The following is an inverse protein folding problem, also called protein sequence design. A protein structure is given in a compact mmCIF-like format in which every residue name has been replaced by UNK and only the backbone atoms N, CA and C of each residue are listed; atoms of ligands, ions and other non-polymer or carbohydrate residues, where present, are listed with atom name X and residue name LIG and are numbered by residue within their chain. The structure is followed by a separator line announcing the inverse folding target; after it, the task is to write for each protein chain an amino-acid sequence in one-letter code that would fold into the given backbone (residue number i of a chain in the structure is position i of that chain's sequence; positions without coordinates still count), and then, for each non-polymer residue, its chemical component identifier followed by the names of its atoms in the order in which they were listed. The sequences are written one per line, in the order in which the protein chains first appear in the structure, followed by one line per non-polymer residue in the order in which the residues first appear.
data_IF_794215545664
#
_entry.id   IF_794215545664
#
_cell.length_a   1.000
_cell.length_b   1.000
_cell.length_c   1.000
_cell.angle_alpha   90.00
_cell.angle_beta   90.00
_cell.angle_gamma   90.00
#
_symmetry.space_group_name_H-M   'P 1'
#
loop_
_entity.id
_entity.type
_entity.pdbx_description
1 polymer ?
#
# COMPACT_ATOMS: atom_id res chain seq x y z
N UNK A 1 42.87 -14.40 -6.50
CA UNK A 1 43.27 -14.44 -5.32
C UNK A 1 42.54 -15.88 -4.65
N UNK A 2 42.50 -16.91 -4.61
CA UNK A 2 41.78 -17.86 -3.96
C UNK A 2 41.27 -17.09 -2.57
N UNK A 3 40.05 -17.98 -1.97
CA UNK A 3 39.40 -17.97 -1.09
C UNK A 3 40.49 -18.51 0.32
N UNK A 4 41.48 -19.56 0.11
CA UNK A 4 42.71 -19.45 1.00
C UNK A 4 43.63 -18.67 0.51
N UNK A 5 43.49 -18.20 -0.42
CA UNK A 5 44.77 -17.48 -0.29
C UNK A 5 44.14 -15.85 0.41
N UNK A 6 43.16 -15.53 0.22
CA UNK A 6 42.33 -13.94 0.70
C UNK A 6 42.89 -14.27 2.58
N UNK A 7 41.96 -15.26 3.31
CA UNK A 7 41.91 -15.98 4.55
C UNK A 7 43.70 -15.77 4.98
N UNK A 8 44.64 -16.09 4.40
CA UNK A 8 45.80 -15.80 5.00
C UNK A 8 46.74 -14.93 4.77
N UNK A 9 45.83 -13.57 4.62
CA UNK A 9 46.08 -12.44 4.05
C UNK A 9 46.52 -11.30 5.47
N UNK A 10 47.46 -10.65 5.82
CA UNK A 10 47.05 -10.27 7.18
C UNK A 10 46.21 -9.42 7.37
N UNK A 11 45.48 -8.62 6.47
CA UNK A 11 44.06 -7.97 6.95
C UNK A 11 42.91 -8.60 7.73
N UNK A 12 42.97 -10.25 7.27
CA UNK A 12 42.43 -10.92 8.04
C UNK A 12 42.78 -12.07 8.93
N UNK A 13 43.74 -12.18 9.20
CA UNK A 13 44.32 -12.64 9.97
C UNK A 13 43.89 -12.54 11.45
N UNK A 14 44.00 -13.61 12.43
CA UNK A 14 43.49 -13.15 13.76
C UNK A 14 44.14 -12.84 14.72
N UNK A 15 44.89 -11.74 14.28
CA UNK A 15 45.93 -11.20 14.98
C UNK A 15 46.01 -10.20 14.83
N UNK A 16 45.12 -9.41 14.01
CA UNK A 16 44.50 -8.15 13.67
C UNK A 16 43.77 -7.89 14.68
N UNK A 17 43.75 -7.05 15.69
CA UNK A 17 43.27 -6.31 16.41
C UNK A 17 41.91 -5.33 16.41
N UNK A 18 41.96 -5.61 15.04
CA UNK A 18 40.87 -4.61 14.45
C UNK A 18 39.57 -5.37 14.33
N UNK A 19 39.78 -7.53 14.23
CA UNK A 19 38.99 -7.91 13.70
C UNK A 19 38.26 -7.89 15.33
N UNK A 20 36.68 -7.60 14.66
CA UNK A 20 35.35 -7.45 15.43
C UNK A 20 35.61 -8.74 16.29
N UNK A 21 35.07 -8.33 18.03
CA UNK A 21 35.25 -9.43 18.37
C UNK A 21 33.71 -10.17 19.06
N UNK A 22 32.67 -9.43 18.21
CA UNK A 22 31.19 -9.99 18.02
C UNK A 22 31.05 -11.83 18.14
N UNK A 23 30.39 -11.85 19.37
CA UNK A 23 29.64 -13.29 19.63
C UNK A 23 28.64 -12.95 18.57
N UNK A 24 29.21 -14.12 17.57
CA UNK A 24 27.83 -14.94 16.65
C UNK A 24 27.62 -13.16 15.44
N UNK A 25 28.27 -12.92 14.76
CA UNK A 25 28.01 -11.89 14.01
C UNK A 25 27.07 -11.71 13.02
N UNK A 26 26.61 -12.97 12.67
CA UNK A 26 25.77 -13.31 11.40
C UNK A 26 24.38 -12.89 12.49
N UNK A 27 24.43 -13.51 13.63
CA UNK A 27 23.09 -13.08 14.24
C UNK A 27 22.91 -11.83 14.52
N UNK A 28 23.90 -10.93 14.83
CA UNK A 28 24.02 -10.01 15.57
C UNK A 28 23.59 -8.98 14.11
N UNK A 29 24.35 -9.39 12.91
CA UNK A 29 24.01 -8.64 11.95
C UNK A 29 22.50 -8.43 11.34
N UNK A 30 21.88 -9.98 11.31
CA UNK A 30 20.51 -10.32 11.14
C UNK A 30 19.67 -8.86 12.21
N UNK A 31 19.82 -9.19 13.40
CA UNK A 31 19.00 -8.32 14.57
C UNK A 31 18.93 -7.51 13.92
N UNK A 32 20.43 -6.31 13.60
CA UNK A 32 20.31 -4.97 13.40
C UNK A 32 19.69 -4.81 12.05
N UNK A 33 20.07 -5.63 10.77
CA UNK A 33 18.92 -5.22 9.83
C UNK A 33 17.43 -5.60 10.17
N UNK A 34 17.01 -6.10 11.03
CA UNK A 34 15.84 -6.28 11.27
C UNK A 34 15.24 -5.35 11.94
N UNK A 35 15.97 -4.41 13.16
CA UNK A 35 15.71 -3.47 13.32
C UNK A 35 15.82 -2.29 12.60
N UNK A 36 16.73 -1.91 12.04
CA UNK A 36 16.71 -0.88 10.95
C UNK A 36 15.45 -1.06 9.66
N UNK A 37 15.04 -2.06 9.14
CA UNK A 37 13.55 -2.62 8.70
C UNK A 37 12.57 -1.76 9.25
N UNK A 38 12.22 -2.82 10.50
CA UNK A 38 11.11 -1.84 11.19
C UNK A 38 11.26 -0.36 11.01
N UNK A 39 12.35 0.19 11.79
CA UNK A 39 12.15 1.49 12.15
C UNK A 39 11.74 2.35 10.60
N UNK A 40 12.90 1.69 9.62
CA UNK A 40 12.21 2.61 7.81
C UNK A 40 10.80 2.53 8.22
N UNK A 41 9.81 1.38 8.15
CA UNK A 41 8.61 1.14 8.13
C UNK A 41 8.03 1.61 9.06
N UNK A 42 7.81 1.93 10.55
CA UNK A 42 7.20 2.38 10.93
C UNK A 42 7.50 3.68 10.43
N UNK A 43 8.12 4.39 10.35
CA UNK A 43 8.14 6.15 9.79
C UNK A 43 7.77 5.83 8.50
N UNK A 44 7.56 4.96 7.34
CA UNK A 44 7.31 4.94 6.15
C UNK A 44 5.50 4.48 6.48
N UNK A 45 5.48 3.89 7.30
CA UNK A 45 3.61 3.71 7.56
C UNK A 45 3.02 5.14 7.95
N UNK A 46 3.39 5.52 9.03
CA UNK A 46 3.17 7.14 9.16
C UNK A 46 2.63 8.44 7.75
N UNK A 47 4.26 8.07 7.39
CA UNK A 47 3.95 8.89 5.91
C UNK A 47 3.18 8.43 5.27
N UNK A 48 2.55 7.33 5.26
CA UNK A 48 1.46 7.08 3.84
C UNK A 48 -0.02 7.07 4.87
N UNK A 49 0.05 7.77 5.98
CA UNK A 49 -1.54 7.32 7.00
C UNK A 49 -1.79 8.60 6.40
N UNK A 50 -1.08 9.82 5.96
CA UNK A 50 -1.83 11.46 5.92
C UNK A 50 -1.42 11.76 7.06
N UNK A 51 -1.10 12.63 7.40
CA UNK A 51 -1.25 13.33 8.95
C UNK A 51 -0.93 14.64 8.52
N UNK A 52 -1.48 15.97 8.90
CA UNK A 52 -2.24 17.25 9.06
C UNK A 52 -0.80 18.26 8.27
N UNK A 53 -1.26 19.05 7.63
CA UNK A 53 -1.06 20.20 6.89
C UNK A 53 0.60 20.43 7.63
N UNK A 54 1.68 20.58 7.14
CA UNK A 54 2.87 20.88 7.63
C UNK A 54 2.69 22.61 8.04
N UNK A 55 1.70 23.48 7.51
CA UNK A 55 1.82 24.54 7.45
C UNK A 55 2.14 25.78 8.99
N UNK A 56 2.30 24.61 9.85
CA UNK A 56 2.18 25.14 11.67
C UNK A 56 3.72 25.21 11.74
N UNK A 57 4.70 24.68 10.94
CA UNK A 57 5.91 24.18 11.37
C UNK A 57 7.55 25.12 11.10
N UNK A 58 8.41 25.62 12.57
CA UNK A 58 9.35 26.15 12.34
C UNK A 58 10.28 25.83 11.27
N UNK A 59 10.19 27.02 10.15
CA UNK A 59 10.90 26.66 8.89
C UNK A 59 12.67 26.78 9.27
N UNK A 60 13.38 27.31 10.46
CA UNK A 60 14.46 26.75 11.09
C UNK A 60 14.66 25.34 11.25
N UNK A 61 13.79 24.43 11.94
CA UNK A 61 13.57 23.65 12.21
C UNK A 61 13.80 22.66 10.98
N UNK A 62 12.88 22.61 9.86
CA UNK A 62 12.98 22.14 8.57
C UNK A 62 14.42 22.38 7.53
N UNK A 63 14.66 23.31 7.72
CA UNK A 63 16.25 23.71 7.55
C UNK A 63 17.71 22.64 7.62
N UNK A 64 17.74 22.68 9.19
CA UNK A 64 18.61 21.71 10.14
C UNK A 64 18.27 20.13 9.35
N UNK A 65 16.90 19.91 9.53
CA UNK A 65 16.42 18.74 9.15
C UNK A 65 16.47 18.31 7.49
N UNK A 66 16.48 19.17 6.85
CA UNK A 66 16.88 19.08 5.23
C UNK A 66 18.11 18.76 4.88
N UNK A 67 19.50 19.19 6.30
CA UNK A 67 20.97 18.78 5.92
C UNK A 67 21.08 17.21 6.12
N UNK A 68 21.40 17.07 4.67
CA UNK A 68 22.16 14.88 4.65
C UNK A 68 21.34 14.57 4.06
N UNK A 69 19.61 15.01 4.01
CA UNK A 69 18.97 13.99 3.24
C UNK A 69 18.77 13.91 2.00
N UNK A 70 19.31 14.97 0.95
CA UNK A 70 19.86 14.77 0.08
C UNK A 70 20.88 16.16 -0.44
N UNK A 71 22.00 15.58 -1.29
CA UNK A 71 22.80 16.04 -1.90
C UNK A 71 22.27 17.18 -3.21
N UNK A 72 20.77 17.17 -3.43
CA UNK A 72 20.48 17.86 -4.50
C UNK A 72 19.66 18.68 -3.58
N UNK A 73 19.28 20.15 -4.03
CA UNK A 73 18.42 21.24 -2.78
C UNK A 73 17.47 21.35 -3.11
N UNK A 74 16.52 21.16 -4.33
CA UNK A 74 15.53 21.14 -4.54
C UNK A 74 14.60 19.91 -4.18
N UNK A 75 15.26 18.72 -4.00
CA UNK A 75 14.82 17.80 -3.37
C UNK A 75 15.07 17.62 -1.82
N UNK A 76 15.78 18.58 -1.13
CA UNK A 76 15.79 18.14 0.30
C UNK A 76 15.03 19.10 0.94
N UNK A 77 14.51 20.35 0.74
CA UNK A 77 13.20 21.12 1.46
C UNK A 77 11.71 19.55 1.44
N UNK A 78 11.58 18.96 0.43
CA UNK A 78 10.20 18.32 0.63
C UNK A 78 10.48 17.04 0.97
N UNK A 79 11.48 16.73 1.08
CA UNK A 79 12.38 15.28 1.96
C UNK A 79 11.89 15.72 3.03
N UNK A 80 12.43 16.86 3.85
CA UNK A 80 12.56 17.31 5.06
C UNK A 80 11.37 17.64 5.77
N UNK A 81 10.32 17.87 5.07
CA UNK A 81 9.16 18.24 5.34
C UNK A 81 8.00 17.19 5.60
N UNK A 82 8.13 16.09 4.71
CA UNK A 82 8.28 14.46 4.93
C UNK A 82 8.60 14.18 6.42
N UNK A 83 9.81 14.12 6.64
CA UNK A 83 10.60 13.56 7.96
C UNK A 83 9.88 14.25 9.07
N UNK A 84 9.77 15.63 8.34
CA UNK A 84 9.32 16.39 10.00
C UNK A 84 8.11 16.36 10.00
N UNK A 85 7.06 15.74 8.83
CA UNK A 85 5.58 15.55 9.66
C UNK A 85 5.55 13.99 10.53
N UNK A 86 5.98 13.04 9.97
CA UNK A 86 6.52 11.95 10.68
C UNK A 86 7.00 11.84 12.16
N UNK A 87 8.10 13.17 11.90
CA UNK A 87 8.63 13.43 13.80
C UNK A 87 7.61 13.27 14.38
N UNK A 88 6.39 14.97 14.27
CA UNK A 88 5.78 14.74 15.15
C UNK A 88 4.35 13.61 15.17
N UNK A 89 4.25 12.83 14.15
CA UNK A 89 3.72 11.90 15.23
C UNK A 89 4.32 10.87 16.25
N UNK A 90 5.70 10.89 15.70
CA UNK A 90 6.43 10.18 16.86
C UNK A 90 6.41 10.83 18.26
N UNK A 91 7.16 12.26 18.17
CA UNK A 91 7.55 13.33 19.25
C UNK A 91 6.63 14.32 19.46
N UNK A 92 5.43 13.88 20.04
CA UNK A 92 4.30 14.65 20.09
C UNK A 92 4.52 16.14 20.35
N UNK A 93 5.12 15.60 22.10
CA UNK A 93 6.15 16.75 23.18
C UNK A 93 6.88 17.32 22.89
N UNK A 94 7.03 17.35 21.68
CA UNK A 94 8.43 17.87 20.85
C UNK A 94 9.81 17.96 21.63
N UNK A 95 9.95 16.58 22.69
CA UNK A 95 10.89 16.33 23.10
C UNK A 95 12.39 16.55 22.18
N UNK A 96 12.23 16.62 21.20
CA UNK A 96 13.66 16.44 20.05
C UNK A 96 14.81 15.12 20.12
N UNK A 97 13.53 14.20 20.52
CA UNK A 97 13.95 12.38 20.48
C UNK A 97 12.87 12.10 20.72
N UNK A 98 12.90 10.51 20.17
CA UNK A 98 11.87 9.63 20.26
C UNK A 98 11.97 8.69 21.25
N UNK A 99 11.25 8.14 21.92
CA UNK A 99 11.48 7.53 22.93
C UNK A 99 10.79 6.03 22.79
N UNK A 100 11.13 4.94 23.71
CA UNK A 100 10.34 3.79 23.52
C UNK A 100 9.41 3.71 24.08
N UNK A 101 8.53 4.59 24.86
CA UNK A 101 6.74 4.62 24.98
C UNK A 101 6.20 5.28 23.36
N UNK A 102 7.33 6.14 23.02
CA UNK A 102 6.91 6.83 21.52
C UNK A 102 6.65 5.83 20.21
N UNK A 103 7.39 5.20 20.41
CA UNK A 103 7.53 3.81 19.43
C UNK A 103 6.54 2.71 19.37
N UNK A 104 6.28 2.22 21.02
CA UNK A 104 5.26 1.61 21.17
C UNK A 104 3.72 1.94 20.95
N UNK A 105 3.35 3.53 21.19
CA UNK A 105 2.32 4.50 21.43
C UNK A 105 2.32 4.06 19.70
N UNK A 106 3.21 4.73 18.62
CA UNK A 106 2.80 4.54 17.65
C UNK A 106 2.44 3.08 16.74
N UNK A 107 3.14 2.31 17.15
CA UNK A 107 3.05 0.94 16.48
C UNK A 107 1.92 0.07 16.75
N UNK A 108 1.30 0.53 17.71
CA UNK A 108 -0.01 0.06 18.55
C UNK A 108 -1.00 1.05 17.66
N UNK A 109 -1.28 1.94 17.98
CA UNK A 109 -1.79 2.98 16.40
C UNK A 109 -1.76 2.54 15.15
N UNK A 110 -1.17 1.91 14.33
CA UNK A 110 -0.93 1.09 13.47
C UNK A 110 -1.04 0.36 13.26
N UNK A 111 -1.89 -0.75 14.32
CA UNK A 111 -2.25 -1.70 14.42
C UNK A 111 -1.63 -3.09 14.62
N UNK A 112 -0.02 -2.46 15.11
CA UNK A 112 1.14 -3.32 15.38
C UNK A 112 1.70 -3.51 16.80
N UNK A 113 1.26 -4.63 18.09
CA UNK A 113 1.93 -4.49 19.27
C UNK A 113 3.45 -5.16 19.47
N UNK A 114 4.03 -4.13 18.96
CA UNK A 114 5.66 -5.05 18.83
C UNK A 114 5.92 -4.99 20.27
N UNK A 115 6.85 -6.60 20.51
CA UNK A 115 7.01 -6.20 21.99
C UNK A 115 8.63 -5.07 22.32
N UNK A 116 8.43 -5.05 23.81
CA UNK A 116 9.97 -4.47 23.76
C UNK A 116 10.81 -4.77 23.59
N UNK A 117 11.51 -5.90 23.19
CA UNK A 117 12.77 -6.16 22.47
C UNK A 117 12.92 -6.03 20.85
N UNK A 118 11.31 -5.94 20.49
CA UNK A 118 11.67 -5.53 19.29
C UNK A 118 11.68 -3.85 19.10
N UNK A 119 11.34 -3.26 19.83
CA UNK A 119 11.47 -1.42 20.15
C UNK A 119 12.96 -1.41 20.39
N UNK A 120 13.49 -2.30 21.25
CA UNK A 120 14.92 -1.92 21.82
C UNK A 120 15.68 -2.56 20.61
N UNK A 121 15.59 -3.34 19.73
CA UNK A 121 16.31 -3.58 18.39
C UNK A 121 16.04 -2.57 17.61
N UNK A 122 14.64 -2.08 17.19
CA UNK A 122 15.15 -0.74 17.03
C UNK A 122 16.13 0.49 17.07
N UNK A 123 15.54 0.76 18.45
CA UNK A 123 16.24 1.85 18.39
C UNK A 123 17.85 1.62 18.76
N UNK A 124 18.23 0.22 18.95
CA UNK A 124 19.64 -0.01 18.75
C UNK A 124 20.66 -0.14 17.67
N UNK A 125 19.56 -0.57 16.55
CA UNK A 125 20.11 -0.52 15.52
C UNK A 125 20.32 0.75 14.12
N UNK A 126 18.99 2.13 14.66
CA UNK A 126 18.97 2.93 13.96
C UNK A 126 20.65 3.87 13.96
N UNK A 127 21.77 3.55 14.99
CA UNK A 127 22.76 4.06 14.97
C UNK A 127 24.34 3.95 13.79
N UNK A 128 23.39 3.16 13.10
CA UNK A 128 24.13 2.78 11.71
C UNK A 128 25.19 1.33 12.58
N UNK A 129 25.72 1.25 13.73
CA UNK A 129 26.57 0.53 14.30
C UNK A 129 26.20 -1.18 14.98
N UNK A 130 26.37 -1.81 14.06
CA UNK A 130 25.94 -3.13 14.85
C UNK A 130 26.49 -3.76 16.03
N UNK A 131 27.76 -3.15 16.80
CA UNK A 131 27.92 -3.67 17.90
C UNK A 131 27.55 -2.62 19.26
N UNK A 132 27.08 -1.50 18.62
CA UNK A 132 26.84 -0.33 19.49
C UNK A 132 25.11 -0.94 19.97
N UNK A 133 24.14 -1.92 19.55
CA UNK A 133 22.75 -1.87 19.13
C UNK A 133 22.51 -1.61 21.03
N UNK A 134 23.25 -2.45 22.19
CA UNK A 134 22.39 -1.87 23.38
C UNK A 134 22.87 -0.53 23.91
N UNK A 135 23.41 -0.19 23.33
CA UNK A 135 23.54 1.10 23.85
C UNK A 135 22.84 2.35 23.80
N UNK A 136 21.91 2.45 22.92
CA UNK A 136 21.11 3.15 22.82
C UNK A 136 19.85 3.20 23.45
N UNK A 137 18.85 3.77 23.96
CA UNK A 137 18.16 4.42 24.45
C UNK A 137 17.02 5.40 24.03
N UNK A 138 17.61 6.37 23.09
CA UNK A 138 16.60 7.08 22.61
C UNK A 138 16.84 7.57 21.15
N UNK A 139 16.18 7.48 20.19
CA UNK A 139 16.59 8.54 18.51
C UNK A 139 16.12 9.62 18.90
N UNK A 140 17.33 10.00 17.93
CA UNK A 140 17.48 11.28 17.80
C UNK A 140 17.23 11.65 16.18
N UNK A 141 16.51 12.89 16.29
CA UNK A 141 15.95 13.15 14.56
C UNK A 141 17.10 12.50 13.00
N UNK A 142 18.42 12.92 13.62
CA UNK A 142 19.44 11.83 12.92
C UNK A 142 19.24 11.06 12.40
N UNK A 143 18.89 9.93 13.45
CA UNK A 143 18.84 8.85 13.16
C UNK A 143 17.77 8.06 12.25
N UNK A 144 16.15 8.87 12.27
CA UNK A 144 15.48 9.16 11.46
C UNK A 144 15.80 9.13 10.24
N UNK A 145 16.73 10.74 9.60
CA UNK A 145 17.23 10.90 8.82
C UNK A 145 17.74 9.52 8.15
N UNK A 146 18.97 9.41 8.68
CA UNK A 146 19.51 8.21 8.43
C UNK A 146 18.51 7.04 8.26
N UNK A 147 17.95 6.63 8.53
CA UNK A 147 16.42 5.47 8.16
C UNK A 147 16.03 5.55 7.01
N UNK A 148 15.87 6.89 6.70
CA UNK A 148 15.41 7.51 5.61
C UNK A 148 15.45 8.05 4.45
N UNK A 149 17.32 8.32 4.56
CA UNK A 149 18.28 8.77 3.48
C UNK A 149 18.08 7.78 1.88
N UNK A 150 18.01 6.95 2.11
CA UNK A 150 18.00 6.21 0.91
C UNK A 150 16.71 6.45 0.05
N UNK A 151 15.72 7.04 0.82
CA UNK A 151 14.56 7.73 -0.03
C UNK A 151 14.80 8.49 -1.50
N UNK A 152 14.39 8.17 -2.58
CA UNK A 152 14.40 8.86 -3.49
C UNK A 152 13.74 9.29 -4.16
N UNK A 153 13.78 10.72 -4.58
CA UNK A 153 12.11 11.73 -4.66
C UNK A 153 12.92 12.17 -6.48
N UNK A 154 11.75 12.30 -7.07
CA UNK A 154 12.14 12.49 -8.35
C UNK A 154 10.87 13.91 -8.56
N UNK A 155 11.18 14.71 -9.61
CA UNK A 155 10.60 15.89 -10.46
C UNK A 155 10.21 15.67 -11.58
N UNK A 156 8.90 15.65 -12.01
CA UNK A 156 8.53 15.57 -13.29
C UNK A 156 7.54 16.75 -13.50
N UNK A 157 7.59 17.46 -14.90
CA UNK A 157 7.22 18.73 -15.77
C UNK A 157 6.03 18.15 -16.04
N UNK A 158 4.83 19.24 -16.18
CA UNK A 158 3.73 18.71 -17.25
C UNK A 158 3.89 18.24 -18.19
N UNK A 159 3.08 16.92 -18.52
CA UNK A 159 3.21 16.04 -19.58
C UNK A 159 3.95 15.11 -19.50
N UNK A 160 4.69 14.92 -18.35
CA UNK A 160 5.59 13.96 -18.04
C UNK A 160 4.72 12.76 -17.83
N UNK A 161 5.11 11.32 -18.39
CA UNK A 161 4.76 10.52 -17.96
C UNK A 161 5.55 9.82 -16.49
N UNK A 162 5.38 9.23 -15.16
CA UNK A 162 5.68 9.05 -13.95
C UNK A 162 6.34 7.70 -14.47
N UNK A 163 5.16 6.55 -14.03
CA UNK A 163 5.16 5.28 -14.71
C UNK A 163 4.19 5.03 -16.17
N UNK A 164 4.43 4.19 -16.73
CA UNK A 164 3.69 4.14 -17.52
C UNK A 164 2.75 2.40 -17.94
N UNK A 165 1.39 2.44 -18.52
CA UNK A 165 1.07 1.07 -18.85
C UNK A 165 1.60 0.13 -19.34
N UNK A 166 1.74 -1.14 -18.89
CA UNK A 166 2.76 -2.19 -19.60
C UNK A 166 4.25 -2.19 -19.25
N UNK A 167 4.96 -1.59 -18.35
CA UNK A 167 6.18 -1.54 -17.92
C UNK A 167 6.01 -2.28 -16.65
N UNK A 168 7.03 -3.34 -16.14
CA UNK A 168 7.29 -3.76 -14.78
C UNK A 168 8.28 -2.81 -14.18
N UNK A 169 7.29 -2.72 -13.25
CA UNK A 169 8.41 -1.03 -12.25
C UNK A 169 7.85 -1.87 -10.71
N UNK A 170 8.88 -2.02 -10.26
CA UNK A 170 9.21 -2.23 -8.81
C UNK A 170 8.87 -1.50 -7.78
N UNK A 171 8.33 -0.24 -8.12
CA UNK A 171 8.53 1.15 -7.18
C UNK A 171 6.96 1.23 -6.58
N UNK A 172 6.35 1.81 -5.84
CA UNK A 172 5.18 2.56 -5.49
C UNK A 172 5.53 4.09 -5.43
N UNK A 173 4.47 5.15 -5.62
CA UNK A 173 4.80 6.85 -6.00
C UNK A 173 4.13 7.13 -4.59
N UNK A 174 4.54 7.91 -3.48
CA UNK A 174 3.64 8.94 -2.94
C UNK A 174 3.85 10.51 -3.61
N UNK A 175 2.48 10.99 -4.22
CA UNK A 175 2.58 12.13 -4.61
C UNK A 175 2.67 13.16 -3.86
N UNK A 176 3.96 14.09 -3.63
CA UNK A 176 4.13 14.90 -2.82
C UNK A 176 3.13 16.64 -2.88
N UNK A 177 3.57 16.80 -4.16
CA UNK A 177 3.23 17.89 -4.77
C UNK A 177 2.62 18.18 -6.31
N UNK A 178 1.83 18.45 -6.96
CA UNK A 178 0.94 18.47 -7.72
C UNK A 178 -0.13 17.48 -7.92
N UNK A 179 -0.66 17.53 -9.26
CA UNK A 179 -1.70 16.43 -9.70
C UNK A 179 -0.92 15.21 -10.49
N UNK A 180 -1.67 14.33 -10.59
CA UNK A 180 -1.56 13.14 -11.62
C UNK A 180 -2.81 12.34 -12.31
N UNK A 181 -2.69 12.31 -13.49
CA UNK A 181 -4.41 12.23 -13.80
C UNK A 181 -3.57 10.08 -14.03
N UNK A 182 -4.02 9.70 -13.79
CA UNK A 182 -4.43 7.96 -14.06
C UNK A 182 -5.15 8.01 -15.03
N UNK A 183 -4.59 7.04 -15.99
CA UNK A 183 -5.09 6.83 -17.22
C UNK A 183 -5.12 5.33 -17.77
N UNK A 184 -5.83 4.80 -18.05
CA UNK A 184 -5.37 3.34 -18.87
C UNK A 184 -5.88 3.28 -20.71
N UNK A 185 -5.45 2.10 -20.99
CA UNK A 185 -6.11 1.68 -22.18
C UNK A 185 -7.47 0.77 -22.05
N UNK A 186 -8.20 0.81 -22.90
CA UNK A 186 -9.76 0.23 -23.04
C UNK A 186 -9.28 -1.27 -23.06
N UNK A 187 -9.01 -2.00 -22.31
CA UNK A 187 -8.97 -3.77 -22.08
C UNK A 187 -10.17 -4.43 -22.72
N UNK A 188 -11.70 -3.71 -22.59
CA UNK A 188 -12.51 -4.46 -23.28
C UNK A 188 -13.01 -4.44 -25.17
N UNK A 189 -12.63 -3.28 -25.36
CA UNK A 189 -12.35 -3.09 -26.90
C UNK A 189 -11.46 -3.82 -27.74
N UNK A 190 -11.78 -5.05 -28.32
CA UNK A 190 -10.40 -5.99 -28.97
C UNK A 190 -10.09 -4.98 -30.23
N UNK A 191 -8.67 -5.36 -30.06
CA UNK A 191 -6.95 -4.19 -31.11
C UNK A 191 -8.06 -4.43 -32.70
N UNK A 192 -8.63 -5.31 -32.86
CA UNK A 192 -8.69 -5.73 -34.28
C UNK A 192 -9.41 -4.43 -35.23
N UNK A 193 -10.07 -3.46 -34.01
CA UNK A 193 -11.12 -2.48 -34.83
C UNK A 193 -10.35 -0.98 -34.64
N UNK A 194 -9.08 -0.50 -35.04
CA UNK A 194 -8.45 0.45 -34.98
C UNK A 194 -7.42 0.37 -35.85
N UNK A 195 -7.57 0.93 -37.14
CA UNK A 195 -7.53 1.12 -38.24
C UNK A 195 -5.85 2.06 -38.04
N UNK A 196 -4.76 1.42 -38.07
CA UNK A 196 -3.33 1.62 -38.07
C UNK A 196 -2.98 3.51 -38.71
N UNK A 197 -3.55 4.15 -39.07
CA UNK A 197 -3.27 5.39 -39.49
C UNK A 197 -4.26 6.72 -38.29
N UNK A 198 -4.24 6.54 -37.69
CA UNK A 198 -4.26 7.38 -36.26
C UNK A 198 -3.87 6.67 -35.11
N UNK A 199 -2.89 7.16 -34.47
CA UNK A 199 -2.11 6.69 -33.25
C UNK A 199 -2.77 7.07 -31.90
N UNK A 200 -3.99 7.80 -32.08
CA UNK A 200 -4.86 7.93 -30.84
C UNK A 200 -5.13 6.49 -29.77
N UNK A 201 -4.50 6.05 -29.22
CA UNK A 201 -5.52 5.15 -28.94
C UNK A 201 -6.34 5.59 -27.35
N UNK A 202 -7.33 5.26 -27.74
CA UNK A 202 -8.17 6.31 -26.84
C UNK A 202 -7.86 5.82 -25.17
N UNK A 203 -6.97 7.07 -24.38
CA UNK A 203 -6.64 6.62 -23.31
C UNK A 203 -7.86 7.17 -22.59
N UNK A 204 -8.35 5.84 -21.45
CA UNK A 204 -9.33 6.61 -20.66
C UNK A 204 -8.97 6.94 -19.62
N UNK A 205 -9.40 8.22 -18.94
CA UNK A 205 -8.98 9.15 -17.75
C UNK A 205 -10.34 7.83 -16.93
N UNK A 206 -9.03 7.65 -15.86
CA UNK A 206 -9.86 6.83 -14.57
C UNK A 206 -10.16 8.21 -13.47
N UNK A 207 -9.21 9.25 -13.12
CA UNK A 207 -9.13 9.94 -11.83
C UNK A 207 -7.69 10.88 -12.06
N UNK A 208 -8.18 11.57 -11.02
CA UNK A 208 -6.81 13.15 -10.97
C UNK A 208 -6.54 12.51 -9.12
N UNK A 209 -5.51 12.10 -8.90
CA UNK A 209 -4.71 12.36 -7.88
C UNK A 209 -3.92 13.34 -7.70
N UNK A 210 -3.96 13.66 -6.10
CA UNK A 210 -3.80 15.03 -5.62
C UNK A 210 -2.21 14.47 -4.15
N UNK A 211 -1.67 15.74 -3.93
CA UNK A 211 -0.66 15.91 -2.94
C UNK A 211 -1.41 14.55 -1.67
N UNK A 212 -0.44 13.95 -0.93
CA UNK A 212 -1.36 13.34 -0.25
C UNK A 212 -1.14 11.75 -0.48
N UNK A 213 -1.65 11.14 -1.58
CA UNK A 213 -2.34 10.30 -2.56
C UNK A 213 -1.09 9.25 -2.92
N UNK A 214 -0.73 8.00 -2.66
CA UNK A 214 -0.04 6.95 -3.11
C UNK A 214 -0.53 6.35 -4.68
N UNK A 215 0.37 5.50 -5.29
CA UNK A 215 -0.06 4.78 -6.76
C UNK A 215 1.11 3.79 -7.29
N UNK A 216 0.75 3.36 -8.02
CA UNK A 216 1.36 1.84 -8.52
C UNK A 216 1.57 1.06 -7.51
N UNK A 217 0.77 0.78 -6.84
CA UNK A 217 0.58 -0.83 -5.49
C UNK A 217 -0.01 -1.68 -6.08
N UNK A 218 -1.35 -1.56 -7.18
CA UNK A 218 -1.78 -2.60 -7.24
C UNK A 218 -1.36 -4.22 -7.63
N UNK A 219 -0.36 -3.83 -8.87
CA UNK A 219 0.73 -5.03 -9.02
C UNK A 219 1.54 -5.07 -8.03
N UNK A 220 1.78 -4.39 -7.06
CA UNK A 220 2.71 -5.40 -5.82
C UNK A 220 1.72 -6.02 -5.06
N UNK A 221 0.78 -6.24 -4.79
CA UNK A 221 -0.08 -6.87 -4.32
C UNK A 221 -0.73 -8.64 -4.85
N UNK A 222 0.12 -8.68 -5.99
CA UNK A 222 -0.49 -10.11 -6.53
C UNK A 222 0.22 -11.40 -5.69
N UNK A 223 -0.73 -11.80 -5.43
CA UNK A 223 -0.67 -13.19 -4.39
C UNK A 223 0.42 -13.95 -4.42
N UNK A 224 1.38 -14.15 -6.36
CA UNK A 224 2.03 -15.04 -6.80
C UNK A 224 3.21 -14.29 -6.35
N UNK A 225 4.21 -13.22 -6.04
CA UNK A 225 4.99 -12.30 -5.12
C UNK A 225 5.70 -11.87 -6.40
N UNK A 226 5.21 -11.99 -7.84
CA UNK A 226 5.80 -11.33 -8.68
C UNK A 226 5.53 -10.19 -8.96
N UNK A 227 6.35 -9.18 -9.94
CA UNK A 227 5.69 -7.71 -10.42
C UNK A 227 5.03 -7.92 -11.30
N UNK A 228 4.15 -7.57 -12.09
CA UNK A 228 3.42 -7.43 -13.00
C UNK A 228 3.46 -6.31 -13.89
N UNK A 229 2.96 -6.08 -14.66
CA UNK A 229 3.01 -5.28 -15.27
C UNK A 229 1.62 -3.88 -15.05
N UNK A 230 2.28 -2.74 -15.26
CA UNK A 230 1.31 -1.86 -14.92
C UNK A 230 -0.09 -1.64 -15.83
N UNK A 231 -0.87 -1.88 -14.92
CA UNK A 231 -2.42 -1.28 -15.49
C UNK A 231 -2.74 -0.09 -16.00
N UNK A 232 -1.82 1.19 -15.59
CA UNK A 232 -2.12 2.18 -16.11
C UNK A 232 -1.29 2.91 -16.09
N UNK A 233 -1.42 3.87 -16.62
CA UNK A 233 -0.60 4.94 -16.93
C UNK A 233 -0.55 6.33 -16.18
N UNK A 234 0.58 7.12 -15.85
CA UNK A 234 0.11 8.10 -14.67
C UNK A 234 1.24 9.27 -14.71
N UNK A 235 0.67 10.55 -15.42
CA UNK A 235 0.84 11.76 -16.33
C UNK A 235 0.76 13.06 -15.02
N UNK A 236 1.83 13.31 -15.45
CA UNK A 236 2.15 14.79 -14.27
C UNK A 236 1.52 16.25 -15.04
N UNK A 237 0.29 16.76 -14.06
CA UNK A 237 -0.67 17.53 -14.96
C UNK A 237 -0.56 19.02 -14.44
N UNK A 238 0.46 18.79 -13.50
CA UNK A 238 1.00 20.38 -12.65
C UNK A 238 2.19 20.62 -13.36
N UNK A 239 2.84 22.26 -13.38
CA UNK A 239 3.89 22.30 -13.63
C UNK A 239 5.00 21.65 -13.35
N UNK A 240 5.00 21.04 -12.04
CA UNK A 240 6.07 19.90 -11.21
C UNK A 240 5.07 19.27 -10.81
N UNK A 241 4.89 18.24 -10.20
CA UNK A 241 5.08 17.12 -10.21
C UNK A 241 6.18 16.31 -9.04
N UNK A 242 5.88 16.52 -7.47
CA UNK A 242 7.35 15.77 -6.30
C UNK A 242 6.71 14.89 -6.29
N UNK A 243 7.62 13.96 -6.46
CA UNK A 243 7.13 12.48 -6.19
C UNK A 243 8.18 11.44 -5.25
N UNK A 244 7.78 10.90 -4.46
CA UNK A 244 8.84 9.40 -3.33
C UNK A 244 8.95 8.42 -3.93
N UNK A 245 9.82 7.90 -4.71
CA UNK A 245 9.75 6.56 -5.02
C UNK A 245 10.19 5.87 -3.86
N UNK A 246 9.18 4.56 -4.02
CA UNK A 246 9.65 3.90 -2.87
C UNK A 246 9.49 2.05 -3.23
N UNK A 247 10.24 1.22 -3.11
CA UNK A 247 10.77 0.24 -3.66
C UNK A 247 9.78 -0.74 -2.85
N UNK A 248 9.38 -1.88 -3.96
CA UNK A 248 8.65 -2.92 -3.41
C UNK A 248 8.99 -3.63 -2.29
N UNK A 249 10.53 -3.51 -1.83
CA UNK A 249 11.00 -4.20 -0.71
C UNK A 249 10.46 -3.72 0.66
N UNK A 250 10.24 -1.85 0.23
CA UNK A 250 9.28 -1.12 1.40
C UNK A 250 8.17 -1.27 1.69
N UNK A 251 7.50 -1.64 0.78
CA UNK A 251 5.86 -1.75 0.38
C UNK A 251 5.55 -3.27 1.18
N UNK A 252 6.34 -4.00 0.93
CA UNK A 252 6.25 -5.34 1.38
C UNK A 252 6.60 -5.84 2.93
N UNK A 253 7.81 -4.90 3.26
CA UNK A 253 8.09 -4.79 5.48
C UNK A 253 7.05 -4.14 5.73
N UNK A 254 6.56 -2.69 5.28
CA UNK A 254 5.31 -1.87 5.58
C UNK A 254 4.06 -2.96 5.85
N UNK A 255 3.58 -3.36 5.02
CA UNK A 255 2.55 -4.58 4.68
C UNK A 255 2.48 -5.54 5.76
N UNK A 256 3.63 -6.24 5.90
CA UNK A 256 4.13 -7.28 6.14
C UNK A 256 3.78 -6.66 7.94
N UNK A 257 4.65 -6.08 8.65
CA UNK A 257 4.50 -4.89 9.84
C UNK A 257 3.33 -4.71 10.42
N UNK A 258 2.09 -4.16 9.88
CA UNK A 258 1.80 -3.28 9.91
C UNK A 258 0.06 -3.46 9.12
N UNK A 259 -1.02 -4.51 10.06
CA UNK A 259 -2.05 -4.70 9.04
C UNK A 259 -2.63 -3.81 8.88
N UNK A 260 -2.78 -2.21 9.18
CA UNK A 260 -3.73 -1.25 8.98
C UNK A 260 -2.98 -0.88 8.03
N UNK A 261 -1.98 -0.75 7.27
CA UNK A 261 -1.26 -0.67 6.49
C UNK A 261 -1.36 -1.53 5.06
N UNK A 262 -1.52 -3.24 5.37
CA UNK A 262 -1.56 -3.93 4.33
C UNK A 262 -3.57 -3.99 3.80
N UNK A 263 -4.55 -3.37 4.99
CA UNK A 263 -5.37 -3.48 4.76
C UNK A 263 -6.24 -2.33 4.31
N UNK A 264 -5.39 -0.83 3.84
CA UNK A 264 -5.78 -0.01 3.46
C UNK A 264 -4.85 -0.16 1.42
N UNK A 265 -4.00 -0.52 1.84
CA UNK A 265 -3.29 -0.89 0.33
C UNK A 265 -4.55 -1.98 -0.86
N UNK A 266 -4.58 -2.88 0.17
CA UNK A 266 -5.81 -4.06 -0.04
C UNK A 266 -7.02 -2.56 -0.61
N UNK A 267 -7.85 -2.13 0.24
CA UNK A 267 -8.60 -1.44 -0.14
C UNK A 267 -8.64 -0.60 -1.15
N UNK A 268 -7.58 0.58 -1.36
CA UNK A 268 -7.24 1.26 -2.64
C UNK A 268 -6.69 0.40 -4.06
N UNK A 269 -6.07 -1.02 -3.62
CA UNK A 269 -5.84 -1.21 -4.87
C UNK A 269 -7.55 -1.97 -5.46
N UNK A 270 -8.46 -2.45 -4.81
CA UNK A 270 -9.67 -2.44 -5.43
C UNK A 270 -10.70 -1.75 -5.64
N UNK A 271 -10.40 -0.27 -4.85
CA UNK A 271 -11.32 1.01 -5.22
C UNK A 271 -10.92 1.10 -6.67
N UNK A 272 -9.06 1.17 -6.72
CA UNK A 272 -8.72 1.60 -8.28
C UNK A 272 -9.35 0.27 -9.28
N UNK A 273 -9.19 -1.27 -9.14
CA UNK A 273 -10.05 -1.71 -9.93
C UNK A 273 -10.92 -1.52 -10.68
N UNK A 274 -11.94 -0.89 -9.79
CA UNK A 274 -13.31 -1.37 -9.92
C UNK A 274 -13.53 0.08 -10.77
N UNK A 275 -13.00 1.15 -10.10
CA UNK A 275 -13.21 2.51 -11.04
C UNK A 275 -12.37 1.79 -12.39
N UNK A 276 -11.55 1.37 -12.60
CA UNK A 276 -10.89 0.73 -13.75
C UNK A 276 -11.80 0.02 -15.12
N UNK A 277 -12.44 -0.90 -13.90
CA UNK A 277 -13.77 -1.67 -14.60
C UNK A 277 -14.89 -0.97 -15.15
N UNK A 278 -15.35 0.30 -14.43
CA UNK A 278 -16.39 0.59 -14.59
C UNK A 278 -16.08 1.48 -15.79
N UNK A 279 -15.17 2.13 -16.08
CA UNK A 279 -14.73 2.87 -16.82
C UNK A 279 -14.59 2.35 -17.79
N UNK A 280 -13.72 1.43 -18.22
CA UNK A 280 -13.87 0.56 -19.72
C UNK A 280 -14.68 0.16 -20.21
N UNK A 281 -15.90 -0.37 -19.69
CA UNK A 281 -17.40 -0.68 -19.67
C UNK A 281 -18.51 0.56 -19.96
N UNK A 282 -18.15 1.82 -19.86
CA UNK A 282 -18.60 2.99 -19.90
C UNK A 282 -18.36 3.43 -21.37
N UNK A 283 -16.79 3.55 -21.92
CA UNK A 283 -16.16 3.44 -22.64
C UNK A 283 -16.55 2.49 -24.34
N UNK A 284 -16.80 1.06 -23.69
CA UNK A 284 -17.22 0.39 -24.87
C UNK A 284 -18.35 -0.05 -24.80
N UNK A 285 -19.54 0.34 -23.68
CA UNK A 285 -20.96 -0.21 -24.15
C UNK A 285 -21.87 1.20 -23.97
N UNK A 286 -21.41 2.75 -23.72
CA UNK A 286 -21.51 3.96 -23.06
C UNK A 286 -22.16 3.79 -21.71
N UNK A 287 -22.94 2.61 -20.98
CA UNK A 287 -23.51 3.19 -19.63
C UNK A 287 -23.81 1.67 -19.05
N UNK A 288 -22.86 1.55 -17.88
CA UNK A 288 -22.85 0.84 -16.79
C UNK A 288 -24.47 0.95 -16.08
N UNK A 289 -25.36 -0.35 -16.31
CA UNK A 289 -26.25 -0.56 -15.58
C UNK A 289 -25.98 0.14 -14.09
N UNK A 290 -27.18 0.91 -13.42
CA UNK A 290 -27.15 1.14 -12.11
C UNK A 290 -28.23 0.89 -12.04
N UNK A 291 -28.76 0.12 -10.53
CA UNK A 291 -29.52 -0.24 -9.97
C UNK A 291 -30.00 0.53 -8.38
N UNK A 292 -30.58 1.19 -8.01
CA UNK A 292 -31.08 1.28 -6.72
C UNK A 292 -32.13 0.79 -6.22
N UNK A 293 -32.02 0.25 -4.52
CA UNK A 293 -32.65 -0.28 -3.86
C UNK A 293 -33.03 0.62 -3.12
N UNK A 294 -34.20 0.21 -2.01
CA UNK A 294 -34.60 0.68 -1.12
C UNK A 294 -34.16 -0.05 0.18
N UNK A 295 -33.56 0.26 1.49
CA UNK A 295 -33.69 -0.10 2.34
C UNK A 295 -34.65 -1.58 2.91
N UNK A 296 -34.00 -2.36 3.47
CA UNK A 296 -34.63 -3.88 3.55
C UNK A 296 -35.07 -4.57 1.96
N UNK A 297 -34.44 -3.86 1.07
CA UNK A 297 -34.46 -4.89 -0.45
C UNK A 297 -33.55 -5.80 -0.75
N UNK A 298 -33.84 -6.77 -1.22
CA UNK A 298 -32.98 -7.99 -1.28
C UNK A 298 -32.23 -7.56 -2.97
N UNK A 299 -31.05 -7.77 -2.89
CA UNK A 299 -30.29 -7.24 -3.91
C UNK A 299 -29.63 -8.61 -4.91
N UNK A 300 -29.66 -9.46 -4.14
CA UNK A 300 -29.42 -10.95 -5.00
C UNK A 300 -29.75 -11.89 -3.57
N UNK A 301 -30.13 -13.59 -4.25
CA UNK A 301 -30.31 -13.91 -3.83
C UNK A 301 -29.93 -15.54 -3.90
N UNK A 302 -29.01 -16.05 -3.13
CA UNK A 302 -28.76 -17.26 -3.14
C UNK A 302 -29.61 -18.83 -3.55
N UNK A 303 -28.93 -19.16 -5.00
CA UNK A 303 -29.33 -19.96 -5.74
C UNK A 303 -29.79 -19.43 -6.91
N UNK A 304 -29.86 -18.35 -7.15
CA UNK A 304 -30.39 -17.28 -8.58
C UNK A 304 -29.32 -17.84 -9.76
N UNK A 305 -29.37 -18.22 -10.91
CA UNK A 305 -28.54 -18.08 -11.84
C UNK A 305 -27.93 -16.98 -12.14
N UNK A 306 -26.84 -16.26 -11.12
CA UNK A 306 -26.55 -14.68 -11.49
C UNK A 306 -25.09 -15.31 -11.72
N UNK A 307 -24.65 -14.54 -12.88
CA UNK A 307 -23.03 -14.81 -13.16
C UNK A 307 -22.52 -12.91 -13.13
N UNK A 308 -23.49 -12.86 -12.83
CA UNK A 308 -22.85 -10.79 -12.48
C UNK A 308 -22.48 -10.56 -11.28
N UNK A 309 -21.41 -9.14 -11.63
CA UNK A 309 -20.46 -8.63 -10.66
C UNK A 309 -21.22 -7.87 -9.97
N UNK A 310 -21.51 -7.57 -8.92
CA UNK A 310 -22.06 -6.27 -8.35
C UNK A 310 -21.06 -5.51 -7.67
N UNK A 311 -20.86 -4.36 -7.75
CA UNK A 311 -19.83 -3.42 -6.79
C UNK A 311 -21.06 -1.95 -6.21
N UNK A 312 -20.73 -1.94 -5.12
CA UNK A 312 -21.75 -1.18 -3.86
C UNK A 312 -20.92 0.22 -4.41
N UNK A 313 -21.88 1.38 -5.26
CA UNK A 313 -21.35 2.36 -5.53
C UNK A 313 -22.24 3.54 -4.69
N UNK A 314 -23.07 3.30 -3.23
CA UNK A 314 -23.51 4.41 -2.59
C UNK A 314 -24.40 3.25 -1.97
N UNK A 315 -24.30 3.77 -0.28
CA UNK A 315 -25.48 2.75 0.79
C UNK A 315 -24.37 2.09 1.39
N UNK A 316 -25.24 0.75 1.81
CA UNK A 316 -24.98 -0.46 2.39
C UNK A 316 -25.68 -1.60 2.26
N UNK A 317 -25.08 -2.54 2.14
CA UNK A 317 -25.22 -3.61 1.87
C UNK A 317 -25.72 -4.72 3.53
N UNK A 318 -26.25 -5.77 3.88
CA UNK A 318 -25.42 -6.93 4.06
C UNK A 318 -25.50 -8.18 3.40
N UNK A 319 -24.63 -9.21 4.12
CA UNK A 319 -24.46 -10.17 3.17
C UNK A 319 -25.01 -11.52 4.38
N UNK A 320 -26.12 -12.36 4.35
CA UNK A 320 -26.59 -12.91 5.26
C UNK A 320 -26.39 -14.49 4.25
N UNK A 321 -26.19 -15.56 5.61
CA UNK A 321 -25.91 -17.15 5.14
C UNK A 321 -26.95 -17.75 6.34
N UNK A 322 -28.13 -18.60 6.22
CA UNK A 322 -28.83 -18.91 6.83
C UNK A 322 -29.52 -18.32 7.52
N UNK A 323 -30.01 -17.22 7.40
CA UNK A 323 -30.42 -16.06 8.16
C UNK A 323 -29.67 -15.41 9.55
N UNK A 324 -28.02 -15.39 9.23
CA UNK A 324 -26.96 -14.76 9.80
C UNK A 324 -26.99 -13.90 9.34
N UNK A 325 -26.19 -12.50 9.80
CA UNK A 325 -25.85 -12.15 8.93
C UNK A 325 -24.15 -11.88 9.16
N UNK A 326 -23.43 -12.58 8.02
CA UNK A 326 -22.00 -12.76 8.34
C UNK A 326 -21.06 -11.43 7.42
N UNK A 327 -21.51 -10.74 6.83
CA UNK A 327 -20.64 -9.10 6.72
C UNK A 327 -21.21 -8.27 6.24
N UNK A 328 -21.22 -7.29 6.26
CA UNK A 328 -21.63 -5.80 5.81
C UNK A 328 -20.71 -5.52 4.78
N UNK A 329 -21.28 -4.76 3.90
CA UNK A 329 -20.51 -4.12 2.75
C UNK A 329 -20.80 -2.53 2.70
N UNK A 330 -20.06 -2.09 2.18
CA UNK A 330 -20.65 -0.21 1.95
C UNK A 330 -20.00 0.64 0.55
N UNK A 331 -20.21 1.44 0.48
CA UNK A 331 -19.20 1.80 -0.92
C UNK A 331 -18.33 1.37 -1.38
N UNK A 332 -18.01 1.21 -2.54
CA UNK A 332 -16.54 0.19 -2.61
C UNK A 332 -16.33 -1.18 -2.87
N UNK A 333 -17.11 -2.01 -1.76
CA UNK A 333 -17.22 -3.13 -2.03
C UNK A 333 -18.33 -3.85 -2.87
N UNK A 334 -18.05 -4.84 -3.11
CA UNK A 334 -18.29 -5.69 -4.05
C UNK A 334 -19.18 -7.56 -3.56
N UNK A 335 -20.32 -7.87 -4.31
CA UNK A 335 -20.61 -9.19 -4.44
C UNK A 335 -21.50 -9.53 -6.13
N UNK A 336 -21.60 -10.55 -5.97
CA UNK A 336 -21.91 -12.12 -5.30
C UNK A 336 -20.34 -12.64 -4.72
N UNK A 337 -20.93 -13.61 -3.38
CA UNK A 337 -19.92 -14.88 -3.51
C UNK A 337 -20.72 -15.48 -2.59
N UNK A 338 -22.07 -15.91 -3.42
CA UNK A 338 -23.09 -17.33 -3.15
C UNK A 338 -24.00 -17.13 -2.12
N UNK A 339 -24.39 -16.08 -1.79
CA UNK A 339 -24.90 -15.44 0.12
C UNK A 339 -25.83 -14.78 -0.75
N UNK A 340 -27.31 -14.37 -0.16
CA UNK A 340 -28.13 -13.29 0.08
C UNK A 340 -27.51 -12.09 0.55
N UNK A 341 -27.99 -11.40 -0.26
CA UNK A 341 -27.46 -9.84 -0.13
C UNK A 341 -28.72 -8.82 0.38
N UNK A 342 -29.29 -8.06 1.40
CA UNK A 342 -30.03 -7.10 1.33
C UNK A 342 -28.93 -5.94 1.61
N UNK A 343 -29.87 -4.72 0.93
CA UNK A 343 -29.69 -3.12 1.36
C UNK A 343 -30.12 -3.12 3.04
N UNK A 344 -29.49 -2.17 3.65
CA UNK A 344 -29.39 -1.70 4.82
C UNK A 344 -30.72 -0.37 4.90
N UNK A 345 -29.67 -0.17 3.88
CA UNK A 345 -30.09 1.71 3.03
C UNK A 345 -30.05 1.93 2.04
N UNK A 346 -30.98 3.07 1.69
CA UNK A 346 -31.15 3.40 0.24
C UNK A 346 -29.42 3.45 -0.44
N UNK A 347 -29.88 2.04 -1.02
CA UNK A 347 -28.51 1.62 -1.71
C UNK A 347 -28.23 1.38 -3.28
N UNK A 348 -27.06 2.09 -3.84
CA UNK A 348 -27.30 1.90 -5.46
C UNK A 348 -25.47 1.23 -5.65
N UNK A 349 -25.80 -0.15 -6.85
CA UNK A 349 -25.20 -0.79 -7.25
C UNK A 349 -25.33 -0.88 -8.49
N UNK A 350 -23.75 -1.30 -9.03
CA UNK A 350 -23.16 -1.49 -10.38
C UNK A 350 -23.35 -2.38 -10.45
N UNK A 351 -24.06 -3.31 -11.79
CA UNK A 351 -23.81 -4.60 -12.15
C UNK A 351 -23.14 -4.94 -13.52
N UNK A 352 -22.39 -6.11 -13.09
CA UNK A 352 -21.15 -6.12 -14.82
C UNK A 352 -22.12 -7.55 -14.71
N UNK A 353 -22.01 -7.83 -16.12
CA UNK A 353 -22.37 -9.17 -16.53
C UNK A 353 -20.73 -9.93 -16.90
N UNK A 354 -21.02 -11.08 -16.13
CA UNK A 354 -19.71 -12.21 -15.89
C UNK A 354 -19.19 -12.78 -17.21
N UNK A 355 -19.95 -12.35 -18.17
CA UNK A 355 -18.97 -12.38 -19.81
C UNK A 355 -18.22 -11.10 -19.42
N UNK A 356 -18.51 -9.95 -19.77
CA UNK A 356 -17.82 -8.57 -19.45
C UNK A 356 -16.82 -8.65 -18.38
N UNK A 357 -16.97 -9.21 -17.46
CA UNK A 357 -16.30 -9.35 -16.13
C UNK A 357 -14.93 -9.99 -16.19
N UNK A 358 -15.41 -11.27 -17.11
CA UNK A 358 -14.42 -12.13 -17.23
C UNK A 358 -13.64 -11.71 -18.77
N UNK A 359 -14.07 -10.67 -19.67
CA UNK A 359 -13.33 -9.98 -20.89
C UNK A 359 -12.06 -9.03 -20.03
N UNK A 360 -12.48 -7.98 -19.42
CA UNK A 360 -11.78 -7.40 -18.79
C UNK A 360 -10.55 -8.33 -17.88
N UNK A 361 -10.43 -9.24 -17.20
CA UNK A 361 -10.16 -10.19 -16.25
C UNK A 361 -8.45 -10.82 -17.44
N UNK A 362 -9.49 -11.08 -18.43
CA UNK A 362 -8.19 -11.78 -19.22
C UNK A 362 -7.37 -10.67 -20.17
N UNK A 363 -7.56 -9.65 -20.03
CA UNK A 363 -6.60 -8.44 -20.05
C UNK A 363 -5.70 -8.14 -19.42
N UNK A 364 -5.63 -8.61 -18.09
CA UNK A 364 -4.88 -8.34 -16.59
C UNK A 364 -5.08 -9.50 -15.96
N UNK A 365 -3.93 -10.51 -16.44
CA UNK A 365 -3.96 -11.89 -15.41
C UNK A 365 -3.37 -12.09 -14.19
N UNK A 366 -3.21 -10.74 -13.62
CA UNK A 366 -3.34 -10.96 -12.02
C UNK A 366 -4.11 -10.43 -11.46
N UNK A 367 -4.91 -9.61 -12.16
CA UNK A 367 -5.98 -9.25 -11.59
C UNK A 367 -7.45 -10.26 -11.43
N UNK A 368 -6.87 -10.96 -12.55
CA UNK A 368 -7.60 -12.87 -11.70
C UNK A 368 -7.36 -13.17 -10.99
N UNK A 369 -6.00 -13.49 -10.46
CA UNK A 369 -5.47 -13.83 -9.38
C UNK A 369 -5.82 -13.24 -8.10
N UNK A 370 -6.01 -11.93 -8.23
CA UNK A 370 -6.08 -11.09 -6.77
C UNK A 370 -7.64 -11.15 -6.75
N UNK A 371 -8.36 -10.88 -7.88
CA UNK A 371 -9.68 -11.33 -7.48
C UNK A 371 -10.59 -12.50 -6.24
N UNK A 372 -9.33 -13.67 -7.47
CA UNK A 372 -9.41 -14.95 -6.93
C UNK A 372 -9.05 -15.16 -5.71
N UNK A 373 -8.17 -14.68 -4.97
CA UNK A 373 -7.48 -14.44 -3.65
C UNK A 373 -8.45 -14.04 -2.61
N UNK A 374 -9.02 -12.52 -3.28
CA UNK A 374 -10.03 -12.40 -2.57
C UNK A 374 -11.16 -12.60 -2.31
N UNK A 375 -11.77 -13.72 -3.37
CA UNK A 375 -12.80 -14.27 -3.38
C UNK A 375 -12.47 -15.21 -2.38
N UNK A 376 -11.64 -16.66 -2.50
CA UNK A 376 -11.29 -16.97 -1.05
C UNK A 376 -10.83 -16.73 0.32
N UNK A 377 -10.51 -15.54 0.67
CA UNK A 377 -10.38 -14.76 1.84
C UNK A 377 -11.46 -14.32 2.29
N UNK A 378 -13.05 -13.54 1.82
CA UNK A 378 -13.51 -13.58 2.34
C UNK A 378 -14.73 -15.02 2.25
N UNK A 379 -14.55 -15.52 1.23
CA UNK A 379 -15.41 -17.20 1.58
C UNK A 379 -14.72 -17.98 3.29
N UNK A 380 -13.91 -17.64 3.48
CA UNK A 380 -12.81 -17.93 4.87
C UNK A 380 -13.65 -17.30 6.36
N UNK A 381 -13.45 -16.04 5.78
CA UNK A 381 -14.12 -15.29 6.85
C UNK A 381 -15.32 -15.28 7.38
N UNK A 382 -16.69 -15.10 6.08
CA UNK A 382 -18.01 -15.39 6.32
C UNK A 382 -18.17 -16.59 7.07
N UNK A 383 -17.17 -18.01 6.74
CA UNK A 383 -17.56 -19.42 6.96
C UNK A 383 -16.86 -18.74 9.00
N UNK A 384 -16.00 -18.14 8.88
CA UNK A 384 -15.53 -18.23 10.62
C UNK A 384 -16.97 -16.86 11.25
N UNK A 385 -17.29 -16.28 10.63
CA UNK A 385 -17.90 -15.00 10.94
C UNK A 385 -19.43 -16.21 11.64
N UNK A 386 -19.88 -16.55 10.46
CA UNK A 386 -21.31 -17.97 10.74
C UNK A 386 -21.33 -18.95 11.22
N UNK A 387 -19.85 -19.24 11.85
CA UNK A 387 -19.52 -20.41 13.27
C UNK A 387 -19.70 -19.34 14.74
N UNK A 388 -18.98 -18.19 14.49
CA UNK A 388 -19.18 -17.48 15.93
C UNK A 388 -20.85 -16.95 15.83
N UNK A 389 -21.26 -16.68 14.93
CA UNK A 389 -22.83 -16.18 14.93
C UNK A 389 -24.00 -16.55 15.35
N UNK A 390 -23.37 -17.97 14.40
CA UNK A 390 -24.21 -19.14 14.08
C UNK A 390 -25.39 -19.65 15.73
N UNK A 391 -26.41 -20.29 14.86
CA UNK A 391 -27.16 -20.99 16.16
C UNK A 391 -26.17 -21.48 17.02
N UNK A 392 -25.46 -21.72 18.15
CA UNK A 392 -25.61 -23.07 19.22
C UNK A 392 -26.31 -24.26 18.70
N UNK A 393 -26.05 -25.18 18.32
CA UNK A 393 -26.02 -26.20 17.79
C UNK A 393 -26.51 -26.74 19.83
N UNK A 394 -28.17 -26.67 20.28
CA UNK A 394 -28.19 -27.04 21.48
C UNK A 394 -27.11 -28.47 22.15
N UNK A 395 -26.36 -28.80 22.80
CA UNK A 395 -26.49 -29.95 23.36
C UNK A 395 -27.45 -30.75 23.82
N UNK A 396 -28.27 -31.88 22.49
CA UNK A 396 -29.06 -32.67 23.12
C UNK A 396 -27.92 -33.93 23.18
N UNK A 397 -27.36 -34.18 24.30
CA UNK A 397 -27.75 -35.19 24.75
C UNK A 397 -27.40 -35.46 26.05
#
# INVERSE_FOLDING_TARGET
MTAEQALAHPWLSPTNATISTLKRPATALKRFQRGRKRLRASILAVLLQGGDSVEDRDPSKLKELARGLSSKPEAAAPKAAIVASALGVFDRDNKGYISRSDLKRVTSELGNELSDHEIRDMIGSAGGDPEAVHLKQKLQYQDIQRAISSLRSALYAAGDTISEEGAVDPHFYVLMEGNVDVVCRNAVTPMSSVDDSTDDHRQIWLRTLAAGDYFGVMELLAPDGTIHPRVSSYRCMSRTCKVLKLLVDDFSTVSAIYKSMDDRFQDHALHQAHTQIIKCIEDAHGHVQRQSYDADEVVYMQGDDCDSYFIVTSGAVVVEKDGVVVERLGAGDCFPLGVVVRATEPTTVVEIQGATFRSFLCSYRFMMAYFEDQAQQRKAQRHVAWKQSGPTVGGAQ
#
